data_IF_928982396633
#
_entry.id   IF_928982396633
#
_cell.length_a   1.000
_cell.length_b   1.000
_cell.length_c   1.000
_cell.angle_alpha   90.00
_cell.angle_beta   90.00
_cell.angle_gamma   90.00
#
_symmetry.space_group_name_H-M   'P 1'
#
loop_
_entity.id
_entity.type
_entity.pdbx_description
1 polymer ?
#
# COMPACT_ATOMS: atom_id res chain seq x y z
N UNK A 1 -14.31 7.83 40.27
CA UNK A 1 -14.06 7.44 39.13
C UNK A 1 -14.86 7.01 37.91
N UNK A 2 -16.22 7.18 38.42
CA UNK A 2 -17.26 7.07 37.89
C UNK A 2 -17.80 8.16 36.70
N UNK A 3 -17.93 9.31 37.25
CA UNK A 3 -18.13 10.72 37.15
C UNK A 3 -17.26 11.05 35.84
N UNK A 4 -15.82 10.76 35.62
CA UNK A 4 -14.61 11.22 34.67
C UNK A 4 -15.31 10.40 33.19
N UNK A 5 -15.58 9.00 33.84
CA UNK A 5 -16.12 8.17 32.61
C UNK A 5 -17.39 8.26 31.80
N UNK A 6 -18.43 8.90 32.61
CA UNK A 6 -19.79 8.94 31.85
C UNK A 6 -19.53 10.29 31.34
N UNK A 7 -18.90 11.51 31.87
CA UNK A 7 -18.47 12.37 31.09
C UNK A 7 -17.45 12.71 29.85
N UNK A 8 -16.58 11.72 30.01
CA UNK A 8 -15.74 11.04 28.67
C UNK A 8 -16.78 10.54 27.39
N UNK A 9 -17.65 9.52 27.86
CA UNK A 9 -18.85 8.71 27.18
C UNK A 9 -19.66 9.98 26.26
N UNK A 10 -20.36 10.86 27.89
CA UNK A 10 -21.11 11.56 27.14
C UNK A 10 -20.86 12.38 25.81
N UNK A 11 -19.52 12.90 26.00
CA UNK A 11 -19.01 13.29 24.52
C UNK A 11 -18.26 12.88 23.28
N UNK A 12 -17.74 11.18 23.85
CA UNK A 12 -17.49 11.14 22.85
C UNK A 12 -18.44 10.36 21.48
N UNK A 13 -19.84 9.89 22.68
CA UNK A 13 -20.74 8.87 22.14
C UNK A 13 -21.16 9.43 20.75
N UNK A 14 -21.94 11.00 20.90
CA UNK A 14 -22.36 11.79 19.47
C UNK A 14 -20.79 12.06 18.39
N UNK A 15 -19.78 12.34 19.16
CA UNK A 15 -18.83 12.30 18.23
C UNK A 15 -18.12 11.17 17.21
N UNK A 16 -18.44 9.69 18.09
CA UNK A 16 -18.28 8.32 17.61
C UNK A 16 -19.36 8.07 16.71
N UNK A 17 -20.51 8.33 17.14
CA UNK A 17 -22.19 8.37 15.89
C UNK A 17 -21.79 9.43 14.84
N UNK A 18 -21.42 10.35 14.91
CA UNK A 18 -21.23 11.42 13.55
C UNK A 18 -20.25 10.86 13.19
N UNK A 19 -19.46 10.24 12.89
CA UNK A 19 -17.50 9.71 12.66
C UNK A 19 -18.42 8.09 11.41
N UNK A 20 -19.23 7.47 12.61
CA UNK A 20 -19.85 6.51 11.90
C UNK A 20 -20.56 6.30 11.16
N UNK A 21 -21.13 7.80 11.10
CA UNK A 21 -22.41 8.03 10.13
C UNK A 21 -21.55 8.47 8.55
N UNK A 22 -20.96 8.86 8.75
CA UNK A 22 -19.71 9.56 7.97
C UNK A 22 -19.79 8.74 6.30
N UNK A 23 -20.72 8.77 5.09
CA UNK A 23 -20.41 8.08 4.45
C UNK A 23 -18.93 8.10 3.40
N UNK A 24 -18.33 9.32 3.74
CA UNK A 24 -16.72 9.51 3.32
C UNK A 24 -16.18 8.64 4.27
N UNK A 25 -16.21 8.36 5.48
CA UNK A 25 -15.23 7.52 6.88
C UNK A 25 -15.98 6.00 6.44
N UNK A 26 -16.39 5.62 6.18
CA UNK A 26 -17.26 4.82 5.61
C UNK A 26 -16.70 3.59 4.36
N UNK A 27 -16.83 4.60 3.54
CA UNK A 27 -15.66 3.93 2.25
C UNK A 27 -14.30 4.34 2.48
N UNK A 28 -13.64 5.25 3.10
CA UNK A 28 -12.15 5.23 3.83
C UNK A 28 -12.29 4.20 4.48
N UNK A 29 -12.59 3.14 5.40
CA UNK A 29 -12.57 2.11 6.11
C UNK A 29 -12.83 0.75 5.31
N UNK A 30 -14.23 1.18 4.38
CA UNK A 30 -14.38 -0.42 3.75
C UNK A 30 -13.21 -0.38 2.49
N UNK A 31 -12.56 0.45 2.21
CA UNK A 31 -11.46 0.70 1.05
C UNK A 31 -10.03 0.02 1.62
N UNK A 32 -9.65 0.51 2.51
CA UNK A 32 -8.66 -0.16 3.69
C UNK A 32 -9.25 -1.20 3.79
N UNK A 33 -10.15 -1.86 4.51
CA UNK A 33 -10.67 -3.56 4.70
C UNK A 33 -10.40 -4.37 3.42
N UNK A 34 -10.37 -3.20 2.37
CA UNK A 34 -10.13 -4.67 0.81
C UNK A 34 -9.25 -4.92 0.54
N UNK A 35 -8.30 -4.29 0.90
CA UNK A 35 -6.45 -4.09 0.80
C UNK A 35 -5.99 -5.12 1.98
N UNK A 36 -6.50 -5.45 3.50
CA UNK A 36 -5.96 -5.89 4.41
C UNK A 36 -5.33 -7.20 3.83
N UNK A 37 -6.19 -8.23 2.77
CA UNK A 37 -5.74 -9.22 2.28
C UNK A 37 -4.38 -9.33 1.85
N UNK A 38 -4.18 -7.82 0.84
CA UNK A 38 -2.51 -7.29 0.48
C UNK A 38 -1.24 -7.64 1.19
N UNK A 39 -1.74 -6.35 2.35
CA UNK A 39 -0.79 -5.96 3.60
C UNK A 39 -0.62 -7.29 4.20
N UNK A 40 -1.70 -8.15 4.47
CA UNK A 40 -1.46 -9.94 5.01
C UNK A 40 -0.22 -10.61 4.37
N UNK A 41 -0.39 -11.09 3.41
CA UNK A 41 0.67 -11.63 2.37
C UNK A 41 1.63 -10.94 2.17
N UNK A 42 1.62 -9.27 1.63
CA UNK A 42 2.95 -8.53 2.23
C UNK A 42 4.11 -8.38 3.42
N UNK A 43 3.17 -8.51 4.58
CA UNK A 43 3.78 -8.76 5.54
C UNK A 43 4.08 -10.11 5.74
N UNK A 44 3.50 -11.50 5.60
CA UNK A 44 4.45 -12.19 5.70
C UNK A 44 5.20 -12.88 4.75
N UNK A 45 5.19 -12.75 3.23
CA UNK A 45 6.70 -12.51 2.69
C UNK A 45 7.70 -11.51 2.90
N UNK A 46 7.09 -10.47 3.94
CA UNK A 46 8.20 -9.39 4.46
C UNK A 46 9.45 -10.06 5.70
N UNK A 47 8.41 -10.37 6.52
CA UNK A 47 8.99 -11.16 7.55
C UNK A 47 10.12 -12.15 7.14
N UNK A 48 9.73 -13.41 5.63
CA UNK A 48 10.73 -14.40 5.22
C UNK A 48 11.62 -13.94 4.49
N UNK A 49 11.49 -12.29 3.83
CA UNK A 49 12.35 -11.81 3.47
C UNK A 49 13.44 -11.26 4.20
N UNK A 50 13.28 -10.61 5.34
CA UNK A 50 14.04 -9.59 6.15
C UNK A 50 14.58 -10.64 7.42
N UNK A 51 13.78 -11.38 7.94
CA UNK A 51 13.93 -12.10 9.08
C UNK A 51 14.24 -14.22 8.55
N UNK A 52 13.98 -14.53 7.70
CA UNK A 52 14.34 -15.89 7.65
C UNK A 52 15.77 -16.32 6.59
N UNK A 53 15.54 -15.13 5.24
CA UNK A 53 16.63 -14.88 4.43
C UNK A 53 17.08 -14.24 4.25
N UNK A 54 17.40 -13.50 5.22
CA UNK A 54 18.61 -12.01 5.08
C UNK A 54 19.53 -13.25 5.49
N UNK A 55 20.87 -13.16 4.60
CA UNK A 55 21.73 -13.70 5.19
C UNK A 55 22.73 -13.24 6.00
N UNK A 56 22.46 -11.78 6.23
CA UNK A 56 23.30 -11.07 7.52
C UNK A 56 21.92 -11.10 8.49
N UNK A 57 21.19 -11.14 8.06
CA UNK A 57 19.83 -10.91 9.20
C UNK A 57 19.98 -11.89 10.50
N UNK A 58 18.57 -11.28 11.51
CA UNK A 58 18.95 -12.11 12.87
C UNK A 58 18.85 -13.85 13.18
N UNK A 59 18.46 -14.32 11.78
CA UNK A 59 18.60 -15.98 12.11
C UNK A 59 19.98 -16.08 11.14
N UNK A 60 19.89 -15.99 10.12
CA UNK A 60 21.17 -16.38 9.32
C UNK A 60 22.46 -15.63 9.85
N UNK A 61 22.56 -14.57 9.70
CA UNK A 61 23.65 -13.61 10.46
C UNK A 61 24.61 -13.77 11.23
N UNK A 62 25.91 -13.95 11.42
CA UNK A 62 27.00 -13.72 12.47
C UNK A 62 26.28 -13.05 13.89
N UNK A 63 25.63 -12.16 13.88
CA UNK A 63 25.10 -11.52 15.16
C UNK A 63 23.71 -11.82 15.71
N UNK A 64 23.25 -13.50 15.29
CA UNK A 64 22.19 -14.10 15.09
C UNK A 64 22.18 -15.10 16.27
N UNK A 65 21.28 -16.18 15.35
CA UNK A 65 21.17 -17.25 15.80
C UNK A 65 22.14 -17.73 14.66
N UNK A 66 22.80 -17.49 13.44
CA UNK A 66 24.18 -17.61 12.70
C UNK A 66 23.74 -18.97 12.59
N UNK A 67 22.61 -19.18 12.05
CA UNK A 67 22.17 -20.63 10.97
C UNK A 67 23.08 -20.66 9.76
N UNK A 68 23.11 -19.34 9.00
CA UNK A 68 24.33 -19.26 8.04
C UNK A 68 25.49 -19.61 7.95
N UNK A 69 26.18 -19.80 8.86
CA UNK A 69 27.20 -20.47 9.23
C UNK A 69 27.15 -22.21 8.91
N UNK A 70 26.54 -22.76 9.98
CA UNK A 70 25.95 -24.25 10.03
C UNK A 70 25.42 -24.66 8.35
N UNK A 71 24.72 -23.64 7.64
CA UNK A 71 24.23 -24.69 6.07
C UNK A 71 25.09 -24.07 5.21
N UNK A 72 26.20 -23.06 5.46
CA UNK A 72 27.30 -22.56 4.76
C UNK A 72 28.60 -24.06 4.66
N UNK A 73 28.87 -24.72 5.42
CA UNK A 73 29.66 -25.79 6.33
C UNK A 73 30.79 -25.27 6.96
N UNK A 74 30.27 -24.10 7.56
CA UNK A 74 31.36 -23.37 8.54
C UNK A 74 31.97 -22.26 8.10
N UNK A 75 31.42 -21.86 6.44
CA UNK A 75 31.92 -20.44 6.29
C UNK A 75 31.95 -19.18 6.41
N UNK A 76 33.24 -18.25 6.78
CA UNK A 76 33.00 -17.09 7.14
C UNK A 76 33.02 -15.68 6.51
N UNK A 77 32.60 -14.87 6.82
CA UNK A 77 33.47 -13.85 6.06
C UNK A 77 33.62 -13.32 4.74
N UNK A 78 34.31 -13.13 4.34
CA UNK A 78 34.18 -13.30 2.18
C UNK A 78 33.63 -14.66 1.57
N UNK A 79 34.42 -15.66 2.54
CA UNK A 79 34.25 -16.93 1.72
C UNK A 79 32.57 -17.44 1.99
N UNK A 80 31.80 -17.00 2.81
CA UNK A 80 30.58 -16.94 2.89
C UNK A 80 29.93 -16.01 2.10
N UNK A 81 30.06 -14.84 2.07
CA UNK A 81 29.61 -13.87 0.79
C UNK A 81 29.66 -14.72 -0.53
N UNK A 82 30.88 -14.96 -0.72
CA UNK A 82 30.54 -16.17 -2.21
C UNK A 82 30.40 -17.40 -1.70
N UNK A 83 29.67 -18.05 -1.18
CA UNK A 83 28.97 -19.07 -1.40
C UNK A 83 27.75 -19.30 -1.75
N UNK A 84 27.45 -20.70 -2.59
CA UNK A 84 26.30 -20.61 -3.32
C UNK A 84 24.69 -20.98 -2.37
N UNK A 85 24.97 -20.66 -1.12
CA UNK A 85 23.93 -20.63 -0.44
C UNK A 85 23.58 -19.35 -0.17
N UNK A 86 24.37 -18.39 -0.18
CA UNK A 86 24.03 -17.02 0.34
C UNK A 86 23.35 -16.71 -1.06
N UNK A 87 24.08 -16.82 -2.50
CA UNK A 87 23.41 -16.46 -3.86
C UNK A 87 21.81 -17.29 -3.96
N UNK A 88 21.47 -18.74 -3.32
CA UNK A 88 20.32 -19.06 -3.69
C UNK A 88 19.41 -18.43 -2.17
N UNK A 89 20.15 -17.85 -1.14
CA UNK A 89 19.15 -16.88 0.42
C UNK A 89 18.50 -15.77 -1.00
N UNK A 90 19.84 -15.09 -1.35
CA UNK A 90 19.16 -14.11 -2.27
C UNK A 90 18.30 -13.67 -2.92
N UNK A 91 18.33 -14.92 -4.18
CA UNK A 91 17.34 -15.06 -5.10
C UNK A 91 16.20 -15.21 -4.99
N UNK A 92 15.86 -16.22 -3.70
CA UNK A 92 14.56 -16.42 -2.69
C UNK A 92 14.24 -15.28 -1.89
N UNK A 93 14.77 -14.23 -1.68
CA UNK A 93 15.04 -12.71 -0.51
C UNK A 93 13.76 -12.05 -2.17
N UNK A 94 15.34 -11.98 -3.22
CA UNK A 94 14.44 -10.79 -4.45
C UNK A 94 12.53 -11.93 -4.83
N UNK A 95 12.76 -12.78 -4.45
CA UNK A 95 11.42 -13.61 -5.21
C UNK A 95 10.61 -13.16 -3.78
N UNK A 96 10.54 -12.71 -2.67
CA UNK A 96 10.12 -12.34 -1.45
C UNK A 96 9.73 -11.08 -2.06
N UNK A 97 10.74 -10.17 -2.65
CA UNK A 97 10.49 -8.55 -2.38
C UNK A 97 9.38 -8.37 -3.18
N UNK A 98 9.56 -9.02 -4.57
CA UNK A 98 8.42 -9.06 -5.71
C UNK A 98 6.80 -9.03 -5.01
N UNK A 99 6.34 -9.70 -3.35
CA UNK A 99 5.22 -9.45 -3.07
C UNK A 99 5.23 -8.71 -2.12
N UNK A 100 6.34 -8.58 -1.16
CA UNK A 100 6.24 -7.17 -0.54
C UNK A 100 5.79 -5.61 -1.65
N UNK A 101 6.74 -5.67 -3.01
CA UNK A 101 6.30 -5.11 -3.22
C UNK A 101 5.04 -4.37 -3.97
N UNK A 102 4.41 -5.54 -4.01
CA UNK A 102 3.00 -5.68 -4.71
C UNK A 102 1.90 -5.14 -3.60
N UNK A 103 2.11 -5.68 -2.02
CA UNK A 103 1.54 -5.03 -0.70
C UNK A 103 1.81 -3.96 -0.67
N UNK A 104 3.05 -3.79 -0.05
CA UNK A 104 3.10 -2.20 0.47
C UNK A 104 3.88 -1.35 -0.28
N UNK A 105 4.48 -1.32 -1.85
CA UNK A 105 5.20 -0.92 -3.13
C UNK A 105 4.02 -0.42 -3.80
N UNK A 106 2.95 -0.70 -4.17
CA UNK A 106 1.41 0.08 -5.00
C UNK A 106 0.63 -0.01 -4.08
N UNK A 107 0.85 0.48 -2.77
CA UNK A 107 -0.50 0.31 -1.79
C UNK A 107 -1.07 1.62 -2.13
N UNK A 108 -0.95 2.90 -2.27
CA UNK A 108 -1.60 3.74 -2.79
C UNK A 108 -2.00 3.70 -4.12
N UNK A 109 -2.24 3.51 -5.30
CA UNK A 109 -2.54 2.65 -6.12
C UNK A 109 -3.57 1.93 -5.94
N UNK A 110 -3.59 0.82 -4.88
CA UNK A 110 -4.40 0.10 -4.85
C UNK A 110 -5.36 0.58 -4.21
N UNK A 111 -5.00 1.59 -3.18
CA UNK A 111 -6.30 2.25 -2.55
C UNK A 111 -7.04 3.05 -3.23
N UNK A 112 -6.34 4.02 -4.10
CA UNK A 112 -7.12 5.05 -5.02
C UNK A 112 -8.24 3.97 -5.82
N UNK A 113 -8.19 3.37 -6.36
CA UNK A 113 -9.12 2.40 -6.76
C UNK A 113 -10.44 1.34 -6.07
N UNK A 114 -9.86 1.20 -4.99
CA UNK A 114 -10.96 0.72 -3.71
C UNK A 114 -11.76 2.00 -3.29
N UNK A 115 -11.03 3.06 -3.02
CA UNK A 115 -11.64 4.04 -2.07
C UNK A 115 -12.95 4.48 -3.14
N UNK A 116 -12.26 4.99 -4.32
CA UNK A 116 -13.38 5.37 -5.45
C UNK A 116 -14.56 4.54 -6.08
N UNK A 117 -14.00 3.62 -5.83
CA UNK A 117 -15.34 2.39 -6.22
C UNK A 117 -16.07 2.43 -5.17
N UNK A 118 -15.93 2.53 -3.92
CA UNK A 118 -16.49 2.81 -2.86
C UNK A 118 -17.80 4.16 -2.84
N UNK A 119 -16.91 4.98 -2.97
CA UNK A 119 -16.93 6.48 -3.17
C UNK A 119 -18.39 6.53 -4.52
N UNK A 120 -18.01 5.80 -5.72
CA UNK A 120 -19.00 5.89 -6.66
C UNK A 120 -20.14 5.24 -6.59
N UNK A 121 -20.36 3.75 -5.57
CA UNK A 121 -21.68 3.37 -4.92
C UNK A 121 -21.96 4.26 -4.17
N UNK A 122 -21.50 4.60 -3.07
CA UNK A 122 -22.01 5.91 -1.59
C UNK A 122 -22.82 6.52 -2.79
N UNK A 123 -22.32 7.59 -4.06
CA UNK A 123 -22.93 8.90 -4.53
C UNK A 123 -23.60 8.18 -5.88
N UNK A 124 -23.90 6.70 -5.83
CA UNK A 124 -24.72 6.55 -7.05
C UNK A 124 -24.55 6.41 -8.59
N UNK A 125 -22.92 6.64 -8.85
CA UNK A 125 -22.43 6.42 -10.00
C UNK A 125 -22.42 5.19 -10.11
N UNK A 126 -21.60 4.82 -11.30
CA UNK A 126 -21.28 3.42 -11.72
C UNK A 126 -19.11 3.08 -10.78
N UNK A 127 -19.72 2.47 -10.12
CA UNK A 127 -18.42 1.76 -9.59
C UNK A 127 -16.56 1.71 -10.16
N UNK A 128 -17.33 1.35 -11.20
CA UNK A 128 -16.01 0.40 -11.72
C UNK A 128 -15.55 1.68 -12.76
N UNK A 129 -16.64 2.71 -13.43
CA UNK A 129 -15.67 3.75 -14.41
C UNK A 129 -15.60 4.59 -13.30
N UNK A 130 -16.16 4.98 -11.94
CA UNK A 130 -15.29 5.87 -10.96
C UNK A 130 -14.33 5.55 -10.67
N UNK A 131 -13.92 4.41 -10.12
CA UNK A 131 -12.30 3.54 -10.05
C UNK A 131 -11.18 3.79 -11.29
N UNK A 132 -11.87 3.69 -11.95
CA UNK A 132 -10.78 3.41 -13.56
C UNK A 132 -10.34 5.26 -13.47
N UNK A 133 -11.63 6.21 -13.15
CA UNK A 133 -11.24 7.73 -13.48
C UNK A 133 -10.37 8.05 -12.58
N UNK A 134 -10.59 7.85 -11.30
CA UNK A 134 -9.80 8.33 -9.68
C UNK A 134 -8.35 7.75 -10.49
N UNK A 135 -8.42 6.11 -11.01
CA UNK A 135 -6.74 6.06 -11.37
C UNK A 135 -6.30 7.04 -12.02
N UNK A 136 -6.64 6.69 -13.47
CA UNK A 136 -6.33 7.43 -14.34
C UNK A 136 -5.72 9.53 -13.70
N UNK A 137 -6.83 10.00 -12.87
CA UNK A 137 -6.44 11.18 -12.07
C UNK A 137 -4.91 10.98 -11.12
N UNK A 138 -4.89 9.94 -10.66
CA UNK A 138 -3.87 9.48 -9.68
C UNK A 138 -2.50 9.35 -10.56
N UNK A 139 -2.63 9.13 -11.82
CA UNK A 139 -1.47 8.67 -12.69
C UNK A 139 -1.01 9.53 -13.24
N UNK A 140 -1.94 10.79 -13.46
CA UNK A 140 -1.24 11.67 -14.55
C UNK A 140 -0.92 13.01 -13.08
N UNK A 141 -0.88 13.10 -11.96
CA UNK A 141 -0.82 13.71 -10.74
C UNK A 141 0.43 12.89 -10.18
N UNK A 142 0.77 12.02 -10.56
CA UNK A 142 1.56 11.17 -10.19
C UNK A 142 3.13 11.25 -10.88
N UNK A 143 4.05 11.82 -10.58
CA UNK A 143 5.63 12.13 -11.38
C UNK A 143 5.95 11.16 -12.35
N UNK A 144 6.29 11.42 -13.26
CA UNK A 144 5.69 10.46 -14.49
C UNK A 144 7.65 10.47 -15.13
N UNK A 145 8.50 11.42 -14.09
CA UNK A 145 10.12 10.99 -14.63
C UNK A 145 10.60 10.87 -13.45
N UNK A 146 12.06 9.91 -14.16
CA UNK A 146 12.64 9.85 -12.42
C UNK A 146 14.35 9.72 -12.97
N UNK A 147 15.05 10.44 -12.47
CA UNK A 147 16.44 11.24 -12.17
C UNK A 147 17.60 10.06 -11.63
N UNK A 148 17.59 9.30 -13.33
CA UNK A 148 18.94 8.20 -13.03
C UNK A 148 20.50 9.04 -11.94
N UNK A 149 20.63 8.13 -11.87
CA UNK A 149 22.26 8.44 -10.97
C UNK A 149 23.09 9.50 -11.92
N UNK A 150 23.38 9.05 -13.44
CA UNK A 150 24.01 9.65 -14.30
C UNK A 150 23.04 11.24 -14.59
N UNK A 151 22.13 11.66 -13.92
CA UNK A 151 20.93 12.89 -14.22
C UNK A 151 19.96 12.96 -15.50
N UNK A 152 20.18 11.90 -16.24
CA UNK A 152 19.89 11.37 -17.30
C UNK A 152 17.66 10.94 -16.64
N UNK A 153 16.88 11.64 -17.30
CA UNK A 153 15.57 11.81 -17.36
C UNK A 153 14.93 10.12 -18.10
N UNK A 154 14.21 9.35 -17.25
CA UNK A 154 14.10 8.28 -17.71
C UNK A 154 12.34 8.49 -17.51
N UNK A 155 11.71 7.98 -18.46
CA UNK A 155 9.86 7.95 -18.01
C UNK A 155 9.71 6.54 -17.34
N UNK A 156 9.67 6.90 -16.34
CA UNK A 156 9.11 5.55 -15.09
C UNK A 156 8.09 6.44 -13.76
N UNK A 157 7.93 5.50 -13.27
CA UNK A 157 7.05 5.95 -12.05
C UNK A 157 7.88 5.15 -11.10
N UNK A 158 7.53 6.30 -10.08
CA UNK A 158 8.33 5.81 -8.87
C UNK A 158 7.06 5.15 -7.76
N UNK A 159 7.89 4.55 -6.81
CA UNK A 159 7.18 3.79 -6.48
C UNK A 159 6.99 3.98 -5.05
N UNK A 160 7.82 5.05 -5.00
CA UNK A 160 7.77 6.07 -3.44
C UNK A 160 6.13 6.66 -3.69
N UNK A 161 5.53 6.84 -4.65
CA UNK A 161 4.73 7.92 -4.54
C UNK A 161 3.01 6.58 -4.57
N UNK A 162 3.55 5.69 -5.34
CA UNK A 162 2.18 4.13 -5.68
C UNK A 162 2.30 3.62 -3.97
N UNK A 163 3.29 3.90 -3.69
CA UNK A 163 3.90 2.89 -2.07
C UNK A 163 3.20 3.89 -0.85
N UNK A 164 3.55 3.66 0.71
CA UNK A 164 3.05 4.25 1.29
C UNK A 164 2.76 5.87 1.62
N UNK A 165 3.78 6.48 0.79
CA UNK A 165 4.08 8.08 1.06
C UNK A 165 3.11 8.19 0.06
N UNK A 166 2.54 7.97 -0.77
CA UNK A 166 1.12 8.66 -1.20
C UNK A 166 0.08 8.08 -0.73
N UNK A 167 -0.20 7.61 -0.13
CA UNK A 167 -1.95 7.61 0.54
C UNK A 167 -2.57 8.73 1.07
N UNK A 168 -2.07 9.57 1.65
CA UNK A 168 -3.02 11.00 1.39
C UNK A 168 -3.50 11.89 0.14
N UNK A 169 -2.18 11.48 -1.01
CA UNK A 169 -2.38 12.00 -2.21
C UNK A 169 -3.70 11.31 -2.83
N UNK A 170 -3.31 9.89 -2.76
CA UNK A 170 -4.43 9.22 -2.96
C UNK A 170 -5.99 9.10 -3.01
N UNK A 171 -5.82 9.29 -1.26
CA UNK A 171 -7.58 9.63 -1.07
C UNK A 171 -7.87 10.74 -1.50
N UNK A 172 -7.09 12.08 -1.63
CA UNK A 172 -7.35 13.39 -1.69
C UNK A 172 -8.30 13.40 -3.35
N UNK A 173 -6.85 13.00 -4.24
CA UNK A 173 -7.41 12.73 -5.79
C UNK A 173 -8.38 11.29 -6.38
N UNK A 174 -8.85 10.74 -5.33
CA UNK A 174 -10.21 9.96 -5.31
C UNK A 174 -10.71 10.53 -4.92
N UNK A 175 -11.16 10.85 -4.22
CA UNK A 175 -12.20 12.12 -3.20
C UNK A 175 -12.88 12.78 -4.55
N UNK A 176 -11.46 13.66 -5.32
CA UNK A 176 -12.14 14.63 -6.10
C UNK A 176 -12.24 14.64 -7.63
N UNK A 177 -11.34 13.39 -7.61
CA UNK A 177 -12.06 12.84 -9.24
C UNK A 177 -13.41 12.06 -9.34
N UNK A 178 -13.69 10.81 -7.98
CA UNK A 178 -15.25 10.41 -8.09
C UNK A 178 -16.31 11.23 -8.22
N UNK A 179 -15.98 12.41 -6.91
CA UNK A 179 -17.03 13.20 -7.28
C UNK A 179 -17.06 14.04 -8.12
N UNK A 180 -16.60 14.38 -9.04
CA UNK A 180 -16.69 14.91 -10.56
C UNK A 180 -16.79 13.90 -11.46
N UNK A 181 -16.47 12.81 -11.33
CA UNK A 181 -17.01 12.19 -12.35
C UNK A 181 -18.72 11.54 -12.62
N UNK A 182 -18.81 11.18 -10.91
CA UNK A 182 -20.14 10.87 -10.57
C UNK A 182 -21.43 12.52 -11.01
N UNK A 183 -20.94 13.46 -10.88
CA UNK A 183 -21.58 14.28 -10.50
C UNK A 183 -21.75 14.94 -12.50
N UNK A 184 -20.39 14.64 -13.45
CA UNK A 184 -20.91 15.00 -14.79
C UNK A 184 -21.85 13.79 -15.22
N UNK A 185 -21.39 12.59 -14.40
CA UNK A 185 -22.26 11.41 -15.38
C UNK A 185 -23.86 11.39 -15.05
N UNK A 186 -24.02 12.24 -13.75
CA UNK A 186 -25.85 12.38 -13.84
C UNK A 186 -26.41 13.18 -14.61
N UNK A 187 -25.64 14.49 -15.09
CA UNK A 187 -25.83 15.45 -15.73
C UNK A 187 -26.75 14.69 -17.52
N UNK A 188 -27.77 14.72 -17.60
CA UNK A 188 -28.11 14.29 -18.78
C UNK A 188 -27.78 14.70 -20.18
N UNK A 189 -27.34 16.06 -20.10
CA UNK A 189 -26.73 16.93 -21.24
C UNK A 189 -25.07 16.63 -22.10
N UNK A 190 -24.62 15.67 -20.56
CA UNK A 190 -23.16 14.80 -21.06
C UNK A 190 -23.39 13.90 -21.06
N UNK A 191 -23.85 12.79 -21.02
CA UNK A 191 -24.52 11.32 -20.69
C UNK A 191 -24.39 11.45 -22.36
N UNK A 192 -23.12 10.58 -22.59
CA UNK A 192 -23.28 9.61 -24.18
C UNK A 192 -24.03 8.25 -23.68
N UNK A 193 -25.11 8.36 -24.71
CA UNK A 193 -25.84 6.58 -24.65
C UNK A 193 -24.97 5.69 -25.51
#
# INVERSE_FOLDING_TARGET
>A
MGSVISSFERVMMPVAGRISSNKFLLAMRDAFSMLLPFIIVGSFFGILEWVVLDPWGTIMGENGLNLGHMFSGGLTGDAYKACGFVATMQMLQGLCNNVVTVGFGVFSFLLVAAFAYRLGGIWGGDKFSTALTALGAFIIITPQQIVGKAGDKMGAFSLDYFGNKGVLTALIVAAIASWIFVKLSKNEKIRIK
#
